data_IF_982049476113
#
_entry.id   IF_982049476113
#
_cell.length_a   1.000
_cell.length_b   1.000
_cell.length_c   1.000
_cell.angle_alpha   90.00
_cell.angle_beta   90.00
_cell.angle_gamma   90.00
#
_symmetry.space_group_name_H-M   'P 1'
#
loop_
_entity.id
_entity.type
_entity.pdbx_description
1 polymer ?
#
# COMPACT_ATOMS: atom_id res chain seq x y z
N UNK A 1 -5.85 5.54 -7.35
CA UNK A 1 -4.17 5.82 -6.52
C UNK A 1 -3.12 5.56 -7.59
N UNK A 2 -2.01 6.41 -7.77
CA UNK A 2 -0.56 5.61 -8.50
C UNK A 2 0.13 5.18 -7.30
N UNK A 3 0.98 4.32 -7.71
CA UNK A 3 1.76 3.45 -7.16
C UNK A 3 3.10 4.37 -6.89
N UNK A 4 3.62 4.52 -7.66
CA UNK A 4 4.81 5.67 -7.11
C UNK A 4 4.04 6.64 -6.23
N UNK A 5 3.31 7.63 -6.35
CA UNK A 5 2.66 8.32 -5.41
C UNK A 5 2.97 7.54 -4.03
N UNK A 6 2.03 6.60 -3.60
CA UNK A 6 1.66 5.84 -2.85
C UNK A 6 2.70 5.57 -1.77
N UNK A 7 3.79 5.21 -3.04
CA UNK A 7 5.38 4.80 -2.36
C UNK A 7 5.98 5.98 -1.62
N UNK A 8 6.00 7.03 -2.27
CA UNK A 8 6.74 8.27 -2.01
C UNK A 8 5.98 8.79 -1.10
N UNK A 9 4.87 9.13 -0.50
CA UNK A 9 4.04 9.08 0.84
C UNK A 9 4.77 8.10 1.94
N UNK A 10 4.41 6.76 1.49
CA UNK A 10 4.98 5.53 2.63
C UNK A 10 6.66 6.32 2.96
N UNK A 11 7.45 5.86 1.86
CA UNK A 11 8.51 6.53 2.03
C UNK A 11 9.28 7.47 2.60
N UNK A 12 8.62 8.68 2.51
CA UNK A 12 8.55 9.90 3.43
C UNK A 12 8.29 9.77 4.85
N UNK A 13 7.41 8.94 5.60
CA UNK A 13 7.35 8.51 6.82
C UNK A 13 8.34 7.50 7.19
N UNK A 14 9.43 7.06 6.64
CA UNK A 14 10.58 6.20 6.95
C UNK A 14 10.41 5.17 6.52
N UNK A 15 9.20 4.70 6.03
CA UNK A 15 8.88 3.07 6.00
C UNK A 15 9.31 3.02 4.42
N UNK A 16 10.40 1.91 4.30
CA UNK A 16 11.00 1.71 3.06
C UNK A 16 10.11 0.25 2.34
N UNK A 17 9.97 0.75 1.06
CA UNK A 17 9.30 -0.17 -0.08
C UNK A 17 10.53 -1.37 -0.20
N UNK A 18 9.99 -2.78 0.11
CA UNK A 18 10.88 -4.15 0.06
C UNK A 18 10.77 -4.99 -1.03
N UNK A 19 9.71 -4.64 -1.42
CA UNK A 19 8.88 -5.51 -2.44
C UNK A 19 7.82 -4.91 -3.65
N UNK A 20 8.21 -5.02 -4.65
CA UNK A 20 6.94 -4.53 -5.93
C UNK A 20 7.48 -5.33 -6.78
N UNK A 21 5.50 -5.89 -6.83
CA UNK A 21 5.51 -6.76 -8.05
C UNK A 21 3.63 -6.62 -8.86
N UNK A 22 3.31 -6.91 -10.20
CA UNK A 22 2.47 -7.46 -10.25
C UNK A 22 1.14 -8.52 -9.09
N UNK A 23 0.25 -7.83 -9.17
CA UNK A 23 -0.68 -8.50 -7.94
C UNK A 23 -1.03 -9.73 -8.77
N UNK A 24 -1.24 -10.83 -8.32
CA UNK A 24 -1.71 -12.18 -9.18
C UNK A 24 -2.56 -12.67 -9.70
N UNK A 25 -3.90 -12.03 -9.88
CA UNK A 25 -4.40 -11.54 -11.08
C UNK A 25 -4.28 -10.18 -11.83
N UNK A 26 -3.21 -9.92 -12.13
CA UNK A 26 -2.59 -8.92 -13.13
C UNK A 26 -3.15 -7.33 -13.73
N UNK A 27 -4.29 -7.28 -12.49
CA UNK A 27 -5.11 -6.23 -12.31
C UNK A 27 -4.22 -5.05 -11.18
N UNK A 28 -3.27 -4.96 -11.30
CA UNK A 28 -3.22 -4.01 -10.18
C UNK A 28 -1.16 -4.30 -9.70
N UNK A 29 -1.17 -4.09 -8.32
CA UNK A 29 0.29 -3.79 -7.45
C UNK A 29 0.28 -4.49 -6.38
N UNK A 30 1.02 -5.24 -6.00
CA UNK A 30 1.36 -5.27 -4.42
C UNK A 30 2.81 -5.12 -4.44
N UNK A 31 2.32 -3.86 -2.94
CA UNK A 31 3.75 -3.37 -2.50
C UNK A 31 3.82 -4.03 -0.93
N UNK A 32 5.41 -4.21 -0.84
CA UNK A 32 5.91 -4.61 0.56
C UNK A 32 6.79 -3.57 1.32
N UNK A 33 6.03 -3.28 2.22
CA UNK A 33 7.27 -2.52 2.97
C UNK A 33 7.89 -3.16 4.37
N UNK A 34 9.27 -2.20 4.52
CA UNK A 34 10.03 -2.87 5.74
C UNK A 34 9.12 -3.01 7.06
N UNK A 35 7.99 -2.12 7.43
CA UNK A 35 7.27 -2.20 8.70
C UNK A 35 6.26 -3.52 8.83
N UNK A 36 6.34 -4.34 7.62
CA UNK A 36 5.65 -5.34 7.60
C UNK A 36 4.07 -5.11 6.86
N UNK A 37 3.69 -4.26 6.41
CA UNK A 37 2.65 -3.44 5.86
C UNK A 37 2.63 -4.29 4.05
N UNK A 38 1.19 -4.80 3.27
CA UNK A 38 1.38 -4.92 2.31
C UNK A 38 0.73 -3.80 1.92
N UNK A 39 0.44 -3.24 0.66
CA UNK A 39 -0.38 -2.43 -0.26
C UNK A 39 -0.98 -2.70 -0.95
N UNK A 40 -2.07 -3.54 -1.44
CA UNK A 40 -2.47 -3.46 -3.32
C UNK A 40 -3.54 -2.34 -3.25
N UNK A 41 -2.84 -2.03 -4.58
CA UNK A 41 -2.79 -1.08 -5.56
C UNK A 41 -3.50 -1.18 -6.88
N UNK A 42 -5.05 -1.22 -6.79
CA UNK A 42 -5.85 -2.09 -8.07
C UNK A 42 -5.92 -1.18 -9.36
N UNK A 43 -5.99 -1.18 -10.78
CA UNK A 43 -5.93 -0.95 -11.98
C UNK A 43 -7.28 -0.17 -11.91
N UNK A 44 -8.05 -0.23 -11.00
CA UNK A 44 -9.69 0.11 -11.14
C UNK A 44 -9.57 1.61 -10.06
N UNK A 45 -8.56 1.52 -9.58
CA UNK A 45 -8.53 2.75 -8.65
C UNK A 45 -8.66 1.98 -6.85
N UNK A 46 -8.94 1.31 -6.88
CA UNK A 46 -8.89 0.59 -5.36
C UNK A 46 -7.69 0.54 -4.37
N UNK A 47 -7.61 0.83 -3.12
CA UNK A 47 -6.54 0.60 -2.60
C UNK A 47 -6.48 0.17 -0.78
N UNK A 48 -6.15 -0.83 -0.91
CA UNK A 48 -5.96 -1.77 0.31
C UNK A 48 -4.92 -2.25 1.06
N UNK A 49 -4.61 -1.77 2.36
CA UNK A 49 -3.40 -2.15 3.32
C UNK A 49 -3.82 -3.67 3.98
N UNK A 50 -2.92 -3.95 4.24
CA UNK A 50 -2.67 -5.67 5.02
C UNK A 50 -1.69 -5.92 6.00
N UNK A 51 -1.72 -6.71 6.74
CA UNK A 51 -0.47 -6.99 6.88
C UNK A 51 -0.27 -6.22 8.58
N UNK A 52 0.85 -5.89 9.41
CA UNK A 52 1.32 -5.39 10.53
C UNK A 52 1.24 -4.59 10.28
N UNK A 53 1.85 -3.61 9.60
CA UNK A 53 2.33 -2.21 9.27
C UNK A 53 0.85 -1.29 8.65
N UNK A 54 -0.44 -1.89 8.22
CA UNK A 54 -1.55 -2.04 7.53
C UNK A 54 -2.45 -0.41 8.10
N UNK A 55 -2.27 -0.29 9.45
CA UNK A 55 -2.94 0.94 9.66
C UNK A 55 -2.02 2.38 10.03
N UNK A 56 -1.11 2.14 9.52
CA UNK A 56 0.33 3.19 9.58
C UNK A 56 0.35 3.16 8.44
N UNK A 57 -0.10 2.53 7.60
CA UNK A 57 0.12 2.87 6.09
C UNK A 57 -1.77 3.69 5.24
N UNK A 58 -2.47 2.50 6.03
CA UNK A 58 -3.69 3.35 5.51
C UNK A 58 -3.73 4.92 6.05
N UNK A 59 -3.35 5.42 7.46
CA UNK A 59 -3.30 6.28 8.10
C UNK A 59 -2.63 7.11 6.77
N UNK A 60 -1.33 7.14 6.79
CA UNK A 60 -0.23 7.74 5.72
C UNK A 60 -1.23 7.92 4.65
N UNK A 61 -1.86 7.45 3.85
CA UNK A 61 -2.53 7.57 2.71
C UNK A 61 -3.96 8.16 2.57
N UNK A 62 -4.28 8.29 3.81
CA UNK A 62 -5.46 8.46 4.47
C UNK A 62 -6.54 7.93 3.56
N UNK A 63 -6.45 6.61 3.47
CA UNK A 63 -6.95 5.86 3.20
C UNK A 63 -8.75 5.85 4.31
N UNK A 64 -9.50 5.51 3.97
CA UNK A 64 -11.19 5.32 4.77
C UNK A 64 -10.33 3.92 5.27
N UNK A 65 -10.24 4.20 7.00
CA UNK A 65 -10.31 2.96 7.58
C UNK A 65 -11.64 2.11 7.48
N UNK A 66 -11.75 0.80 7.19
CA UNK A 66 -12.74 -0.06 6.97
C UNK A 66 -13.19 -0.12 8.44
N UNK A 67 -14.35 0.32 8.65
CA UNK A 67 -15.31 0.48 9.69
C UNK A 67 -15.35 -0.96 9.54
N UNK A 68 -15.56 -1.95 10.01
CA UNK A 68 -15.58 -3.46 9.91
C UNK A 68 -14.99 -4.59 10.87
#
# INVERSE_FOLDING_TARGET
MDVDKATAVISAAGIELTDRRRNGTDDGWSLSFSNGAVLEVRDNGEVSASGKGAEAVAGLLGLPKKSG
#
